data_IF_704404801949
#
_entry.id   IF_704404801949
#
_cell.length_a   1.000
_cell.length_b   1.000
_cell.length_c   1.000
_cell.angle_alpha   90.00
_cell.angle_beta   90.00
_cell.angle_gamma   90.00
#
_symmetry.space_group_name_H-M   'P 1'
#
loop_
_entity.id
_entity.type
_entity.pdbx_description
1 polymer ?
#
# COMPACT_ATOMS: atom_id res chain seq x y z
N UNK A 1 -9.28 -5.37 -2.98
CA UNK A 1 -8.16 -5.46 -2.48
C UNK A 1 -7.22 -5.81 -3.47
N UNK A 2 -5.99 -4.88 -3.62
CA UNK A 2 -5.06 -5.22 -4.38
C UNK A 2 -4.11 -5.88 -3.51
N UNK A 3 -3.18 -5.52 -2.52
CA UNK A 3 -2.34 -6.47 -2.08
C UNK A 3 -2.91 -6.20 0.16
N UNK A 4 -1.91 -6.64 0.31
CA UNK A 4 -2.06 -6.35 1.69
C UNK A 4 -0.92 -6.05 2.06
N UNK A 5 -1.08 -5.26 3.44
CA UNK A 5 -0.10 -4.85 4.56
C UNK A 5 0.90 -5.71 5.25
N UNK A 6 1.95 -5.21 5.49
CA UNK A 6 3.21 -6.43 5.46
C UNK A 6 3.56 -6.37 6.89
N UNK A 7 3.08 -5.25 7.68
CA UNK A 7 3.81 -4.53 8.95
C UNK A 7 2.66 -4.06 9.93
N UNK A 8 2.96 -4.08 10.84
CA UNK A 8 2.24 -3.28 11.79
C UNK A 8 2.03 -1.77 12.38
N UNK A 9 1.17 -0.98 12.89
CA UNK A 9 0.82 0.50 12.33
C UNK A 9 2.40 0.59 13.40
N UNK A 10 3.27 1.33 12.51
CA UNK A 10 4.47 2.36 13.18
C UNK A 10 3.96 3.85 12.92
N UNK A 11 3.45 4.62 13.93
CA UNK A 11 2.93 5.93 13.59
C UNK A 11 4.00 6.91 13.79
N UNK A 12 4.39 7.47 13.73
CA UNK A 12 5.42 8.70 14.24
C UNK A 12 4.50 9.85 13.65
N UNK A 13 4.91 10.85 15.26
CA UNK A 13 4.14 11.98 15.31
C UNK A 13 5.33 13.02 15.62
N UNK A 14 5.37 14.09 15.35
CA UNK A 14 6.24 15.16 16.00
C UNK A 14 5.78 15.39 17.28
N UNK A 15 6.77 15.43 17.70
CA UNK A 15 7.05 15.67 19.30
C UNK A 15 6.93 17.16 19.40
N UNK A 16 6.14 17.90 20.08
CA UNK A 16 6.04 19.33 20.17
C UNK A 16 6.95 20.02 21.17
N UNK A 17 7.12 19.10 22.14
CA UNK A 17 8.83 19.41 23.02
C UNK A 17 9.36 19.26 22.52
N UNK A 18 9.58 19.21 21.22
CA UNK A 18 11.31 19.18 20.59
C UNK A 18 11.33 20.20 19.94
N UNK A 19 10.37 20.95 20.01
CA UNK A 19 10.40 22.38 19.37
C UNK A 19 10.99 23.49 20.16
N UNK A 20 11.13 23.02 21.57
CA UNK A 20 10.96 23.86 22.71
C UNK A 20 12.85 23.83 23.16
N UNK A 21 12.94 22.83 23.10
CA UNK A 21 13.94 22.11 23.73
C UNK A 21 15.25 22.16 23.09
N UNK A 22 15.11 21.63 21.77
CA UNK A 22 15.86 21.34 20.46
C UNK A 22 15.66 22.02 19.30
N UNK A 23 15.77 23.24 19.12
CA UNK A 23 15.57 23.96 17.71
C UNK A 23 16.60 23.51 16.55
N UNK A 24 15.74 22.76 15.73
CA UNK A 24 16.44 22.57 14.50
C UNK A 24 16.42 20.92 14.84
N UNK A 25 15.46 20.11 15.78
CA UNK A 25 15.12 18.99 15.83
C UNK A 25 13.69 18.67 15.96
N UNK A 26 12.83 19.49 15.25
CA UNK A 26 11.69 19.50 15.36
C UNK A 26 11.04 18.12 14.74
N UNK A 27 11.29 17.83 14.16
CA UNK A 27 10.97 16.34 13.28
C UNK A 27 11.15 15.28 13.70
N UNK A 28 12.24 15.34 15.07
CA UNK A 28 12.03 14.34 15.67
C UNK A 28 10.94 13.63 16.28
N UNK A 29 10.25 12.40 15.97
CA UNK A 29 8.59 12.15 16.24
C UNK A 29 8.87 11.07 17.83
N UNK A 30 7.62 11.10 18.19
CA UNK A 30 7.18 10.60 19.21
C UNK A 30 6.84 9.27 18.11
N UNK A 31 6.49 7.35 18.70
CA UNK A 31 6.44 6.43 18.06
C UNK A 31 5.38 5.78 18.47
N UNK A 32 4.37 5.53 17.77
CA UNK A 32 3.39 4.28 18.61
C UNK A 32 3.41 3.57 17.88
N UNK A 33 3.57 2.02 18.05
CA UNK A 33 3.75 0.52 17.27
C UNK A 33 2.85 0.25 18.08
N UNK A 34 1.85 -0.42 17.14
CA UNK A 34 0.52 -1.43 17.64
C UNK A 34 0.65 -2.73 16.34
N UNK A 35 0.52 -3.64 16.61
CA UNK A 35 0.99 -4.86 16.18
C UNK A 35 -0.92 -5.44 16.05
N UNK A 36 -1.06 -5.24 14.60
CA UNK A 36 -2.24 -5.84 13.68
C UNK A 36 -1.82 -7.12 12.59
N UNK A 37 -3.41 -7.27 12.37
CA UNK A 37 -3.10 -7.95 11.49
C UNK A 37 -2.66 -7.61 10.02
N UNK A 38 -2.18 -8.34 9.02
CA UNK A 38 -2.21 -8.16 7.57
C UNK A 38 -3.93 -7.76 6.86
N UNK A 39 -3.89 -6.36 6.59
CA UNK A 39 -5.30 -6.02 5.66
C UNK A 39 -5.09 -5.70 4.31
N UNK A 40 -5.89 -5.82 3.90
CA UNK A 40 -6.12 -5.69 2.36
C UNK A 40 -6.31 -4.11 2.18
N UNK A 41 -5.31 -3.62 0.97
CA UNK A 41 -5.36 -2.30 0.81
C UNK A 41 -6.33 -2.25 -0.55
N UNK A 42 -7.28 -1.02 -0.84
CA UNK A 42 -7.99 -1.13 -2.30
C UNK A 42 -6.98 -0.86 -3.12
N UNK A 43 -6.75 -1.00 -4.45
CA UNK A 43 -6.39 -0.29 -5.78
C UNK A 43 -6.45 1.40 -6.00
N UNK A 44 -7.43 1.58 -5.37
CA UNK A 44 -8.07 2.95 -5.75
C UNK A 44 -7.26 4.03 -4.84
N UNK A 45 -6.28 2.99 -3.76
CA UNK A 45 -5.14 4.06 -3.21
C UNK A 45 -4.30 4.19 -3.81
N UNK A 46 -3.78 3.50 -5.20
CA UNK A 46 -2.75 3.61 -5.83
C UNK A 46 -2.83 4.19 -6.89
N UNK A 47 -3.76 5.27 -7.66
CA UNK A 47 -4.03 6.24 -8.74
C UNK A 47 -4.98 7.27 -8.07
N UNK A 48 -4.13 8.89 -8.64
CA UNK A 48 -4.73 10.21 -8.45
C UNK A 48 -6.05 10.29 -8.50
N UNK A 49 -7.04 11.12 -7.83
CA UNK A 49 -7.98 11.25 -8.01
C UNK A 49 -8.53 12.00 -9.09
N UNK A 50 -7.92 12.79 -9.59
CA UNK A 50 -8.41 14.45 -10.55
C UNK A 50 -6.86 14.52 -11.54
N UNK A 51 -5.62 13.43 -11.78
CA UNK A 51 -5.15 13.48 -12.64
C UNK A 51 -5.05 11.93 -13.58
N UNK A 52 -5.83 11.52 -14.64
CA UNK A 52 -6.34 10.34 -15.11
C UNK A 52 -5.57 9.86 -15.55
N UNK A 53 -4.23 10.17 -15.90
CA UNK A 53 -2.47 9.28 -16.04
C UNK A 53 -1.69 9.14 -15.23
N UNK A 54 -2.43 9.04 -13.32
CA UNK A 54 -0.99 9.09 -12.95
C UNK A 54 -1.57 8.28 -12.01
N UNK A 55 -0.70 7.14 -11.56
CA UNK A 55 -0.23 5.85 -10.71
C UNK A 55 0.72 6.43 -9.37
N UNK A 56 0.21 6.24 -7.94
CA UNK A 56 1.73 6.87 -6.86
C UNK A 56 1.49 5.32 -5.95
N UNK A 57 2.23 4.57 -6.59
CA UNK A 57 3.40 3.31 -5.93
C UNK A 57 4.39 4.00 -5.01
N UNK A 58 4.47 3.70 -3.55
CA UNK A 58 5.19 4.10 -2.61
C UNK A 58 4.66 4.88 -1.50
N UNK A 59 5.25 5.70 -0.71
CA UNK A 59 4.97 6.69 0.34
C UNK A 59 3.80 7.69 -0.29
N UNK A 60 4.01 7.96 -1.30
CA UNK A 60 2.85 8.67 -2.01
C UNK A 60 1.82 8.46 -2.16
N UNK A 61 1.68 7.35 -1.70
CA UNK A 61 0.03 6.40 -1.82
C UNK A 61 -1.30 7.58 -1.09
N UNK A 62 -2.28 7.00 -1.44
CA UNK A 62 -3.37 7.86 -1.40
C UNK A 62 -4.18 7.14 0.12
N UNK A 63 -3.61 7.22 1.19
CA UNK A 63 -4.43 6.97 2.43
C UNK A 63 -3.74 8.20 3.84
N UNK A 64 -4.68 7.73 4.95
CA UNK A 64 -4.75 8.60 6.13
C UNK A 64 -2.99 8.34 6.15
N UNK A 65 -2.84 9.11 7.92
CA UNK A 65 -1.61 8.92 8.39
C UNK A 65 -1.55 7.65 9.02
N UNK A 66 -2.32 7.53 9.71
CA UNK A 66 -2.45 5.91 10.69
C UNK A 66 -1.93 5.11 9.34
N UNK A 67 -2.80 4.59 8.56
CA UNK A 67 -2.86 3.60 7.55
C UNK A 67 -1.28 3.84 6.81
N UNK A 68 -0.54 5.04 6.69
CA UNK A 68 0.77 5.56 6.43
C UNK A 68 1.57 4.40 7.18
N UNK A 69 1.81 4.47 8.33
CA UNK A 69 2.27 3.51 9.03
C UNK A 69 2.76 1.73 8.88
N UNK A 70 1.27 1.31 8.06
CA UNK A 70 1.69 -0.13 8.05
C UNK A 70 2.04 -0.10 6.11
N UNK A 71 1.94 0.68 5.69
CA UNK A 71 2.36 0.83 3.67
C UNK A 71 3.36 1.10 3.67
N UNK A 72 4.13 2.03 4.16
CA UNK A 72 5.35 2.82 3.64
C UNK A 72 6.56 1.69 3.97
N UNK A 73 6.75 0.74 4.53
CA UNK A 73 7.60 -0.19 4.59
C UNK A 73 8.46 -1.37 3.29
N UNK A 74 9.42 -1.25 2.88
CA UNK A 74 9.83 -1.73 1.75
C UNK A 74 9.23 -2.90 1.09
N UNK A 75 8.70 -3.51 1.95
CA UNK A 75 7.75 -5.02 1.54
C UNK A 75 6.75 -4.52 0.45
N UNK A 76 5.66 -3.32 1.07
CA UNK A 76 4.77 -3.56 1.00
C UNK A 76 4.36 -2.29 -0.33
N UNK A 77 5.50 -1.26 0.13
CA UNK A 77 5.65 -0.86 -1.29
C UNK A 77 6.12 -0.82 -2.62
N UNK A 78 7.29 -2.19 -2.46
CA UNK A 78 7.32 -3.22 -3.78
C UNK A 78 6.37 -4.11 -4.62
N UNK A 79 5.13 -4.52 -3.28
CA UNK A 79 3.96 -4.86 -4.14
C UNK A 79 3.19 -3.78 -4.82
N UNK A 80 2.93 -2.73 -4.30
CA UNK A 80 2.34 -1.77 -4.47
C UNK A 80 2.78 -1.17 -6.47
N UNK A 81 4.56 -1.27 -6.26
CA UNK A 81 4.92 -1.09 -7.71
C UNK A 81 4.99 -1.96 -8.56
N UNK A 82 4.97 -3.29 -8.59
CA UNK A 82 4.31 -4.93 -9.12
C UNK A 82 2.67 -4.48 -9.71
N UNK A 83 1.83 -4.07 -8.48
CA UNK A 83 0.30 -3.90 -8.78
C UNK A 83 0.24 -3.05 -9.99
N UNK A 84 0.80 -1.33 -9.59
CA UNK A 84 0.91 -0.50 -10.47
C UNK A 84 1.53 -0.97 -12.20
N UNK A 85 2.53 -1.86 -12.28
CA UNK A 85 3.13 -2.11 -13.42
C UNK A 85 2.02 -3.19 -14.39
N UNK A 86 1.34 -4.14 -13.39
CA UNK A 86 0.22 -4.74 -14.44
C UNK A 86 -0.68 -4.18 -14.32
N UNK A 87 -1.28 -3.04 -13.83
CA UNK A 87 -2.64 -2.17 -14.07
C UNK A 87 -1.91 -1.00 -14.75
N UNK A 88 -0.85 -0.25 -15.02
CA UNK A 88 -0.22 0.28 -16.32
C UNK A 88 -0.05 -1.09 -17.88
N UNK A 89 0.09 -2.09 -17.73
CA UNK A 89 -0.13 -2.51 -18.81
C UNK A 89 -1.27 -2.88 -19.64
N UNK A 90 -2.60 -2.84 -18.12
CA UNK A 90 -4.01 -3.19 -19.15
C UNK A 90 -4.40 -1.99 -19.36
N UNK A 91 -4.04 -0.65 -18.29
CA UNK A 91 -4.08 0.73 -19.38
C UNK A 91 -3.58 0.96 -20.98
N UNK A 92 -2.28 -0.05 -21.13
CA UNK A 92 -2.16 0.43 -22.24
C UNK A 92 -2.90 -0.76 -23.48
N UNK A 93 -2.81 -1.64 -22.55
CA UNK A 93 -3.68 -2.96 -23.44
C UNK A 93 -5.10 -2.30 -23.98
N UNK A 94 -5.86 -1.34 -23.13
CA UNK A 94 -7.19 -0.94 -23.16
C UNK A 94 -7.24 0.31 -23.66
N UNK A 95 -6.62 0.84 -24.26
CA UNK A 95 -6.48 2.31 -24.00
C UNK A 95 -6.84 3.23 -22.97
N UNK A 96 -7.29 2.53 -21.66
CA UNK A 96 -7.99 3.10 -20.79
C UNK A 96 -6.94 3.85 -19.62
N UNK A 97 -7.28 4.97 -18.47
CA UNK A 97 -7.23 5.48 -17.53
C UNK A 97 -6.64 4.23 -16.29
N UNK A 98 -5.96 4.68 -15.17
CA UNK A 98 -6.15 4.05 -14.03
C UNK A 98 -7.04 3.99 -13.23
N UNK A 99 -7.86 4.66 -13.81
CA UNK A 99 -9.36 4.62 -13.16
C UNK A 99 -10.42 3.81 -13.79
N UNK A 100 -10.44 3.55 -15.08
CA UNK A 100 -10.87 2.72 -15.79
C UNK A 100 -10.80 1.26 -16.00
N UNK A 101 -9.36 0.78 -15.37
CA UNK A 101 -9.52 -0.29 -14.72
C UNK A 101 -9.86 -0.98 -13.14
N UNK A 102 -9.97 -0.20 -12.62
CA UNK A 102 -11.10 -0.70 -11.49
C UNK A 102 -12.30 -0.46 -11.78
N UNK A 103 -13.25 0.14 -12.61
CA UNK A 103 -14.24 0.04 -13.25
C UNK A 103 -14.73 -0.89 -13.88
N UNK A 104 -13.22 -1.46 -14.79
CA UNK A 104 -14.11 -2.43 -15.96
C UNK A 104 -13.17 -3.53 -16.00
N UNK A 105 -11.98 -3.79 -15.82
CA UNK A 105 -10.61 -4.66 -15.74
C UNK A 105 -10.21 -5.00 -14.08
N UNK A 106 -10.86 -4.73 -12.86
CA UNK A 106 -10.23 -4.86 -11.93
C UNK A 106 -10.17 -6.46 -11.34
N UNK A 107 -10.77 -7.67 -12.19
CA UNK A 107 -10.86 -8.84 -12.02
C UNK A 107 -9.92 -9.32 -12.93
N UNK A 108 -9.43 -8.94 -14.29
CA UNK A 108 -8.68 -9.10 -14.25
C UNK A 108 -7.33 -8.65 -14.34
N UNK A 109 -6.96 -7.33 -13.69
CA UNK A 109 -5.81 -6.98 -12.27
C UNK A 109 -5.55 -8.13 -11.71
N UNK A 110 -6.81 -8.31 -10.71
CA UNK A 110 -6.52 -9.54 -10.03
C UNK A 110 -5.83 -10.82 -10.70
N UNK A 111 -6.44 -11.61 -12.07
CA UNK A 111 -5.72 -12.28 -11.94
C UNK A 111 -4.23 -12.39 -12.42
N UNK A 112 -4.42 -11.41 -12.99
CA UNK A 112 -2.52 -10.80 -13.43
C UNK A 112 -1.44 -10.75 -11.85
N UNK A 113 -2.29 -10.53 -10.75
CA UNK A 113 -1.73 -10.28 -9.65
C UNK A 113 -1.70 -11.71 -9.22
N UNK A 114 -2.58 -12.52 -8.42
CA UNK A 114 -2.54 -13.89 -8.87
C UNK A 114 -1.52 -15.02 -9.45
N UNK A 115 -1.00 -14.85 -11.00
CA UNK A 115 -0.17 -15.23 -11.76
C UNK A 115 1.57 -14.44 -11.45
N UNK A 116 1.32 -13.38 -10.49
CA UNK A 116 2.75 -12.79 -9.99
C UNK A 116 3.23 -12.22 -11.44
N UNK A 117 4.13 -11.76 -11.21
CA UNK A 117 5.29 -11.39 -12.28
C UNK A 117 5.80 -12.28 -13.07
N UNK A 118 6.08 -13.46 -12.98
CA UNK A 118 5.90 -14.91 -13.92
C UNK A 118 7.76 -14.85 -14.35
N UNK A 119 8.21 -14.30 -13.53
CA UNK A 119 9.62 -13.64 -14.29
C UNK A 119 10.73 -15.80 -13.73
N UNK A 120 11.16 -16.05 -14.33
CA UNK A 120 11.99 -17.27 -14.54
C UNK A 120 12.72 -17.33 -13.28
N UNK A 121 13.18 -17.87 -12.27
CA UNK A 121 13.92 -17.69 -11.48
C UNK A 121 13.35 -17.06 -10.40
N UNK A 122 12.42 -16.42 -10.29
CA UNK A 122 12.04 -15.18 -9.21
C UNK A 122 10.58 -16.31 -8.69
N UNK A 123 10.43 -16.78 -7.37
CA UNK A 123 9.10 -17.57 -7.16
C UNK A 123 8.13 -15.84 -6.33
N UNK A 124 7.16 -16.26 -7.21
CA UNK A 124 5.59 -15.56 -7.05
C UNK A 124 5.51 -15.75 -5.52
N UNK A 125 5.83 -15.39 -4.03
CA UNK A 125 5.85 -15.35 -2.77
C UNK A 125 4.89 -14.36 -2.52
N UNK A 126 4.23 -13.42 -3.17
CA UNK A 126 3.37 -12.11 -2.84
C UNK A 126 1.87 -12.55 -2.24
N UNK A 127 1.82 -12.60 -1.06
CA UNK A 127 0.19 -12.70 -0.85
C UNK A 127 -0.55 -11.58 -0.95
N UNK A 128 -1.01 -11.31 -2.31
CA UNK A 128 -1.93 -10.37 -2.43
C UNK A 128 -3.74 -10.82 -2.47
N UNK A 129 -4.31 -9.97 -2.39
CA UNK A 129 -5.41 -10.23 -1.00
C UNK A 129 -5.99 -11.11 0.21
N UNK A 130 -4.68 -11.45 0.97
CA UNK A 130 -4.58 -12.15 1.76
C UNK A 130 -4.64 -11.42 2.84
N UNK A 131 -5.85 -10.81 3.33
CA UNK A 131 -5.88 -10.27 4.77
C UNK A 131 -6.32 -11.47 5.58
N UNK A 132 -5.58 -10.98 7.23
CA UNK A 132 -5.88 -11.82 8.13
C UNK A 132 -7.30 -12.04 8.01
N UNK A 133 -7.77 -12.61 8.85
CA UNK A 133 -9.56 -12.88 9.64
C UNK A 133 -9.48 -11.98 10.64
N UNK A 134 -10.41 -11.03 10.54
CA UNK A 134 -10.75 -9.90 11.46
C UNK A 134 -10.63 -10.65 12.94
N UNK A 135 -11.48 -11.69 12.78
CA UNK A 135 -11.85 -12.55 14.87
C UNK A 135 -10.32 -13.51 15.09
N UNK A 136 -8.81 -12.89 14.46
CA UNK A 136 -7.81 -13.64 14.41
C UNK A 136 -6.81 -12.31 14.98
N UNK A 137 -7.77 -10.92 15.28
CA UNK A 137 -6.95 -9.85 16.11
C UNK A 137 -6.78 -10.20 17.41
N UNK A 138 -5.36 -10.44 17.98
CA UNK A 138 -5.26 -11.00 19.23
C UNK A 138 -6.13 -9.13 19.87
N UNK A 139 -6.51 -9.97 21.19
CA UNK A 139 -7.47 -8.72 21.90
C UNK A 139 -6.24 -8.70 22.80
N UNK A 140 -6.19 -7.09 22.09
CA UNK A 140 -5.03 -5.89 23.17
C UNK A 140 -5.42 -6.80 24.95
N UNK A 141 -4.65 -6.89 25.80
CA UNK A 141 -5.06 -7.21 26.89
C UNK A 141 -4.37 -5.55 28.00
#
# INVERSE_FOLDING_TARGET
ASFTTTWSIDLHRPDPENTRYFPGREFKATTDHVVIYPYPVPYRCLYSRNIDNLFMAGRNISVTHVALGTVRVMRTTGMMGEVVGMAASLCKKYQATPRDIYHYYLEELKSLMQKGVNKKGLPNNQRYNEGGRLNQIPKVK
#
